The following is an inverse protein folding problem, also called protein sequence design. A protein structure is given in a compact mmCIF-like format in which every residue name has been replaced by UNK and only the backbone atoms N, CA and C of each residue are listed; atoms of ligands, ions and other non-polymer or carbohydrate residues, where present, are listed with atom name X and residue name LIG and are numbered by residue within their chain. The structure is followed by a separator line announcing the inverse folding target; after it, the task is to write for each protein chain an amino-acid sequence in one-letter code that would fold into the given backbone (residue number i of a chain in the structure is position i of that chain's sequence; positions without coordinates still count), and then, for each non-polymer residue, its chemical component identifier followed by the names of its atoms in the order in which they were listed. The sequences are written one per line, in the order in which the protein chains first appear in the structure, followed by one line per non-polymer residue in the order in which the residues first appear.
data_IF_425712974800
#
_entry.id   IF_425712974800
#
_cell.length_a   1.000
_cell.length_b   1.000
_cell.length_c   1.000
_cell.angle_alpha   90.00
_cell.angle_beta   90.00
_cell.angle_gamma   90.00
#
_symmetry.space_group_name_H-M   'P 1'
#
loop_
_entity.id
_entity.type
_entity.pdbx_description
1 polymer ?
#
# COMPACT_ATOMS: atom_id res chain seq x y z
N UNK A 1 -6.21 -32.98 17.30
CA UNK A 1 -7.19 -32.23 16.72
C UNK A 1 -6.82 -30.61 16.65
N UNK A 2 -6.61 -30.81 15.56
CA UNK A 2 -5.29 -29.87 14.78
C UNK A 2 -5.93 -28.29 15.46
N UNK A 3 -5.87 -27.16 15.33
CA UNK A 3 -6.13 -26.07 15.51
C UNK A 3 -6.61 -25.17 14.36
N UNK A 4 -7.74 -24.91 13.83
CA UNK A 4 -7.60 -23.87 13.00
C UNK A 4 -6.93 -22.91 12.74
N UNK A 5 -6.07 -22.53 11.57
CA UNK A 5 -5.33 -21.10 12.03
C UNK A 5 -6.30 -19.93 11.75
N UNK A 6 -6.28 -19.20 12.97
CA UNK A 6 -6.97 -17.51 12.74
C UNK A 6 -6.38 -17.15 11.74
N UNK A 7 -7.38 -16.27 11.26
CA UNK A 7 -6.93 -15.70 10.12
C UNK A 7 -6.51 -13.81 10.51
N UNK A 8 -5.68 -13.27 9.71
CA UNK A 8 -4.42 -12.55 10.39
C UNK A 8 -5.78 -11.17 10.71
N UNK A 9 -5.06 -10.19 11.46
CA UNK A 9 -5.62 -9.41 11.99
C UNK A 9 -6.54 -8.35 10.61
N UNK A 10 -8.14 -8.72 10.74
CA UNK A 10 -8.25 -7.12 9.58
C UNK A 10 -7.80 -5.70 10.23
N UNK A 11 -7.49 -5.02 9.04
CA UNK A 11 -7.35 -3.55 8.90
C UNK A 11 -9.14 -3.14 9.36
N UNK A 12 -8.72 -1.57 10.01
CA UNK A 12 -10.13 -1.16 10.29
C UNK A 12 -11.06 -1.22 9.30
N UNK A 13 -12.16 -2.03 9.34
CA UNK A 13 -12.97 -1.97 8.33
C UNK A 13 -13.69 -0.48 8.09
N UNK A 14 -13.73 -0.24 6.82
CA UNK A 14 -13.99 1.46 6.66
C UNK A 14 -15.25 1.00 7.06
N UNK A 15 -16.00 2.61 6.95
CA UNK A 15 -17.66 2.24 7.66
C UNK A 15 -17.88 2.06 5.69
N UNK A 16 -19.23 1.18 5.66
CA UNK A 16 -19.47 1.05 4.45
C UNK A 16 -20.25 2.47 3.91
N UNK A 17 -19.99 3.44 3.53
CA UNK A 17 -20.54 4.12 2.64
C UNK A 17 -22.31 3.81 1.86
N UNK A 18 -23.06 4.21 2.05
CA UNK A 18 -24.06 3.83 1.68
C UNK A 18 -23.76 3.12 -0.15
N UNK A 19 -24.18 1.99 -0.72
CA UNK A 19 -23.56 1.58 -2.04
C UNK A 19 -24.43 2.05 -3.12
N UNK A 20 -23.96 2.37 -4.18
CA UNK A 20 -24.11 2.83 -5.55
C UNK A 20 -24.00 2.09 -6.58
N UNK A 21 -23.81 1.21 -6.07
CA UNK A 21 -23.96 -0.24 -7.16
C UNK A 21 -24.89 -0.04 -8.02
N UNK A 22 -26.33 -0.21 -7.03
CA UNK A 22 -27.55 -0.25 -8.12
C UNK A 22 -27.76 0.80 -8.78
N UNK A 23 -27.15 2.22 -8.30
CA UNK A 23 -27.15 2.75 -9.98
C UNK A 23 -26.60 2.63 -10.71
N UNK A 24 -25.12 1.48 -10.38
CA UNK A 24 -24.23 1.80 -12.19
C UNK A 24 -24.85 0.43 -12.40
N UNK A 25 -25.53 -0.50 -12.10
CA UNK A 25 -26.53 -1.26 -12.71
C UNK A 25 -27.79 -0.74 -13.72
N UNK A 26 -28.26 0.27 -13.23
CA UNK A 26 -29.06 1.13 -13.64
C UNK A 26 -28.25 1.96 -15.24
N UNK A 27 -27.17 2.54 -14.95
CA UNK A 27 -26.32 3.12 -15.66
C UNK A 27 -25.75 2.38 -17.01
N UNK A 28 -25.51 1.08 -16.69
CA UNK A 28 -25.42 -0.23 -17.60
C UNK A 28 -26.34 -0.52 -18.63
N UNK A 29 -27.41 0.23 -18.34
CA UNK A 29 -28.39 -0.32 -19.23
C UNK A 29 -28.53 0.73 -20.68
N UNK A 30 -27.83 2.05 -20.08
CA UNK A 30 -27.57 2.62 -21.50
C UNK A 30 -26.23 2.47 -22.04
N UNK A 31 -26.90 2.30 -23.85
CA UNK A 31 -25.72 1.56 -24.80
C UNK A 31 -24.52 2.73 -24.76
N UNK A 32 -24.64 3.48 -25.05
CA UNK A 32 -23.45 4.67 -24.60
C UNK A 32 -22.60 4.61 -23.76
N UNK A 33 -23.11 4.36 -22.14
CA UNK A 33 -22.19 4.21 -20.83
C UNK A 33 -21.90 2.75 -20.86
N UNK A 34 -22.47 1.89 -21.52
CA UNK A 34 -21.74 0.56 -22.33
C UNK A 34 -20.64 0.56 -22.94
N UNK A 35 -21.00 1.03 -23.89
CA UNK A 35 -19.75 0.96 -25.29
C UNK A 35 -18.91 1.52 -24.09
N UNK A 36 -18.55 2.83 -23.96
CA UNK A 36 -17.56 3.83 -23.56
C UNK A 36 -17.14 2.56 -22.16
N UNK A 37 -17.80 2.47 -21.29
CA UNK A 37 -16.82 0.97 -19.91
C UNK A 37 -16.14 -0.15 -20.75
N UNK A 38 -16.59 -0.32 -21.75
CA UNK A 38 -16.35 -1.81 -22.61
C UNK A 38 -15.18 -1.42 -23.79
N UNK A 39 -14.83 -0.11 -23.45
CA UNK A 39 -13.84 0.03 -24.39
C UNK A 39 -14.46 -0.18 -26.52
N UNK A 40 -15.25 0.06 -25.92
CA UNK A 40 -15.99 -0.38 -27.46
C UNK A 40 -16.67 0.86 -28.32
N UNK A 41 -15.27 1.50 -28.66
CA UNK A 41 -15.75 2.96 -28.93
C UNK A 41 -14.79 2.66 -30.60
N UNK A 42 -15.22 3.52 -31.87
CA UNK A 42 -14.93 3.34 -33.09
C UNK A 42 -13.56 3.92 -32.92
N UNK A 43 -12.93 3.24 -34.02
CA UNK A 43 -11.73 3.36 -34.41
C UNK A 43 -11.24 4.50 -34.30
N UNK A 44 -10.58 4.54 -33.43
CA UNK A 44 -9.47 5.74 -33.22
C UNK A 44 -9.35 6.41 -34.81
N UNK A 45 -9.14 7.44 -35.43
CA UNK A 45 -8.67 7.95 -36.53
C UNK A 45 -7.50 7.71 -37.02
N UNK A 46 -6.43 7.45 -36.06
CA UNK A 46 -4.79 7.58 -35.76
C UNK A 46 -4.65 6.23 -35.24
N UNK A 47 -3.62 5.12 -35.76
CA UNK A 47 -2.85 4.20 -35.20
C UNK A 47 -2.31 4.60 -33.74
N UNK A 48 -2.02 6.33 -33.99
CA UNK A 48 -0.36 6.84 -33.09
C UNK A 48 -1.23 7.01 -31.82
N UNK A 49 -2.34 7.42 -31.73
CA UNK A 49 -3.00 7.97 -30.37
C UNK A 49 -4.54 7.36 -29.95
N UNK A 50 -4.85 6.40 -29.69
CA UNK A 50 -5.75 5.49 -29.16
C UNK A 50 -6.56 5.96 -28.48
N UNK A 51 -6.48 7.61 -28.03
CA UNK A 51 -7.81 8.20 -26.98
C UNK A 51 -8.27 8.82 -27.16
N UNK A 52 -9.34 8.84 -26.55
CA UNK A 52 -10.64 9.01 -26.96
C UNK A 52 -10.88 10.85 -25.54
N UNK A 53 -11.53 11.44 -26.31
CA UNK A 53 -12.31 12.32 -25.52
C UNK A 53 -13.44 12.42 -25.07
N UNK A 54 -13.92 11.85 -23.61
CA UNK A 54 -15.30 12.18 -23.04
C UNK A 54 -15.69 12.91 -22.37
N UNK A 55 -17.34 13.69 -22.55
CA UNK A 55 -17.32 14.95 -22.03
C UNK A 55 -18.70 14.37 -20.60
N UNK A 56 -18.30 14.63 -19.76
CA UNK A 56 -19.23 13.62 -18.64
C UNK A 56 -19.22 14.48 -17.70
N UNK A 57 -20.30 15.10 -16.96
CA UNK A 57 -20.31 15.75 -15.12
C UNK A 57 -19.31 14.75 -14.40
N UNK A 58 -18.60 15.97 -13.67
CA UNK A 58 -17.58 15.21 -12.70
C UNK A 58 -18.05 14.14 -11.59
N UNK A 59 -18.85 14.08 -11.48
CA UNK A 59 -19.54 13.21 -10.07
C UNK A 59 -19.92 11.81 -11.36
N UNK A 60 -19.67 11.50 -12.49
CA UNK A 60 -19.85 10.28 -12.98
C UNK A 60 -19.02 9.75 -12.87
N UNK A 61 -17.08 10.70 -13.25
CA UNK A 61 -16.18 10.02 -13.58
C UNK A 61 -15.36 8.68 -12.40
N UNK A 62 -16.63 8.16 -11.16
CA UNK A 62 -16.12 7.38 -10.32
C UNK A 62 -16.70 6.69 -10.57
N UNK A 63 -18.07 6.37 -11.36
CA UNK A 63 -19.04 5.49 -11.80
C UNK A 63 -18.23 4.92 -12.76
N UNK A 64 -18.07 5.35 -14.00
CA UNK A 64 -17.08 4.91 -14.83
C UNK A 64 -16.06 4.14 -14.84
N UNK A 65 -15.21 4.58 -13.95
CA UNK A 65 -13.98 3.83 -13.33
C UNK A 65 -14.56 2.87 -13.07
N UNK A 66 -15.52 2.63 -11.79
CA UNK A 66 -16.31 1.21 -11.01
C UNK A 66 -16.68 -0.03 -12.69
N UNK A 67 -17.54 0.65 -13.59
CA UNK A 67 -17.99 0.29 -14.32
C UNK A 67 -17.14 -0.44 -15.52
N UNK A 68 -16.23 0.20 -15.58
CA UNK A 68 -14.86 -0.44 -16.50
C UNK A 68 -14.10 -1.31 -15.89
N UNK A 69 -13.79 -1.20 -14.34
CA UNK A 69 -13.40 -2.36 -13.73
C UNK A 69 -13.58 -3.84 -13.39
N UNK A 70 -15.02 -3.45 -14.15
CA UNK A 70 -15.75 -4.94 -14.32
C UNK A 70 -15.26 -5.89 -15.41
N UNK A 71 -14.47 -5.06 -16.43
CA UNK A 71 -14.10 -5.47 -17.87
C UNK A 71 -12.28 -5.72 -17.41
N UNK A 72 -12.21 -4.51 -17.09
CA UNK A 72 -10.71 -4.54 -17.23
C UNK A 72 -10.03 -3.74 -16.37
N UNK A 73 -8.43 -4.07 -15.53
CA UNK A 73 -8.20 -3.08 -14.93
C UNK A 73 -7.85 -1.56 -15.61
N UNK A 74 -8.01 -0.63 -14.28
CA UNK A 74 -8.36 0.68 -14.32
C UNK A 74 -7.60 1.69 -14.05
N UNK A 75 -6.80 2.53 -14.63
CA UNK A 75 -5.51 3.85 -13.91
C UNK A 75 -6.58 4.92 -14.18
N UNK A 76 -7.14 5.10 -13.48
CA UNK A 76 -7.54 6.72 -12.79
C UNK A 76 -6.44 7.71 -12.66
N UNK A 77 -5.99 8.79 -13.36
CA UNK A 77 -4.97 9.62 -13.12
C UNK A 77 -5.64 10.83 -12.79
N UNK A 78 -5.56 11.78 -11.69
CA UNK A 78 -6.40 13.07 -11.84
C UNK A 78 -5.03 14.41 -11.33
N UNK A 79 -5.71 15.59 -10.83
CA UNK A 79 -4.70 16.56 -10.82
C UNK A 79 -3.89 16.40 -9.65
N UNK A 80 -4.29 16.38 -8.60
CA UNK A 80 -4.17 16.10 -7.19
C UNK A 80 -4.21 15.17 -5.87
N UNK A 81 -3.53 15.26 -5.39
CA UNK A 81 -3.57 14.21 -4.07
C UNK A 81 -5.01 13.95 -3.35
N UNK A 82 -5.15 15.36 -3.05
CA UNK A 82 -7.02 15.55 -2.92
C UNK A 82 -7.88 14.66 -3.63
N UNK A 83 -7.93 14.90 -5.22
CA UNK A 83 -8.74 14.73 -5.65
C UNK A 83 -8.70 13.13 -5.63
N UNK A 84 -7.48 12.58 -5.75
CA UNK A 84 -7.36 10.97 -6.02
C UNK A 84 -7.83 10.60 -4.33
N UNK A 85 -7.57 10.99 -3.53
CA UNK A 85 -8.17 10.46 -2.17
C UNK A 85 -9.96 10.94 -1.71
N UNK A 86 -10.54 11.44 -2.79
CA UNK A 86 -11.85 11.49 -2.79
C UNK A 86 -12.41 10.68 -3.98
N UNK A 87 -11.39 10.63 -4.63
CA UNK A 87 -11.93 9.83 -5.96
C UNK A 87 -12.41 8.49 -5.83
N UNK A 88 -10.60 7.76 -4.41
CA UNK A 88 -10.92 6.25 -4.01
C UNK A 88 -12.09 6.41 -3.52
N UNK A 89 -12.75 7.20 -2.43
CA UNK A 89 -14.28 7.19 -1.36
C UNK A 89 -15.19 6.84 -2.36
N UNK A 90 -15.10 7.91 -3.95
CA UNK A 90 -16.20 7.93 -4.43
C UNK A 90 -16.33 6.70 -5.16
N UNK A 91 -15.19 6.16 -5.88
CA UNK A 91 -15.55 4.88 -6.24
C UNK A 91 -15.64 3.66 -5.62
N UNK A 92 -15.16 3.50 -4.45
CA UNK A 92 -15.86 2.49 -3.79
C UNK A 92 -17.15 2.20 -3.54
N UNK A 93 -18.03 3.90 -3.54
CA UNK A 93 -19.19 4.02 -3.37
C UNK A 93 -20.39 3.39 -4.45
N UNK A 94 -19.27 2.96 -5.52
CA UNK A 94 -19.94 2.77 -6.83
C UNK A 94 -19.78 1.33 -7.18
N UNK A 95 -18.80 0.92 -6.43
CA UNK A 95 -17.83 -0.38 -6.81
C UNK A 95 -18.45 -1.19 -5.85
N UNK A 96 -19.01 -2.84 -6.90
CA UNK A 96 -19.45 -3.71 -6.17
C UNK A 96 -18.61 -4.97 -5.19
N UNK A 97 -17.43 -4.95 -6.18
CA UNK A 97 -16.64 -5.42 -5.62
C UNK A 97 -16.02 -5.23 -4.05
N UNK A 98 -14.81 -6.07 -4.02
CA UNK A 98 -13.99 -6.17 -3.02
C UNK A 98 -13.29 -4.71 -2.78
N UNK A 99 -13.62 -3.62 -1.14
CA UNK A 99 -12.82 -2.08 -1.65
C UNK A 99 -11.91 -2.12 -1.94
N UNK A 100 -11.01 -2.94 -1.06
CA UNK A 100 -9.03 -3.91 -1.45
C UNK A 100 -8.95 -3.23 -2.55
N UNK A 101 -9.68 -3.73 -3.51
CA UNK A 101 -9.20 -3.70 -4.71
C UNK A 101 -8.99 -2.77 -5.59
N UNK A 102 -9.68 -1.31 -5.10
CA UNK A 102 -9.40 -0.19 -4.77
C UNK A 102 -8.48 0.70 -4.81
N UNK A 103 -7.21 1.13 -4.80
CA UNK A 103 -6.13 1.24 -4.18
C UNK A 103 -5.92 2.94 -4.77
N UNK A 104 -4.72 3.67 -4.26
CA UNK A 104 -4.32 5.04 -4.23
C UNK A 104 -2.75 4.53 -4.08
N UNK A 105 -2.21 5.18 -5.34
CA UNK A 105 -0.55 5.42 -5.38
C UNK A 105 -0.28 6.88 -4.96
N UNK A 106 0.21 6.96 -4.03
CA UNK A 106 0.25 8.60 -3.24
C UNK A 106 1.52 8.70 -3.72
N UNK A 107 1.53 10.49 -3.56
CA UNK A 107 3.03 11.15 -4.63
C UNK A 107 3.85 11.25 -3.42
N UNK A 108 5.46 11.43 -3.65
CA UNK A 108 6.05 11.77 -3.32
C UNK A 108 6.13 13.42 -2.46
N UNK A 109 5.99 13.68 -1.09
CA UNK A 109 5.64 14.94 -0.79
C UNK A 109 6.25 15.51 -0.97
N UNK A 110 7.80 15.10 -1.10
CA UNK A 110 9.00 15.57 -1.11
C UNK A 110 9.36 16.33 -2.63
N UNK A 111 10.07 17.00 -2.72
CA UNK A 111 11.15 17.28 -4.29
C UNK A 111 11.88 16.98 -4.71
N UNK A 112 12.93 15.92 -5.57
CA UNK A 112 13.90 15.66 -5.53
C UNK A 112 14.88 16.22 -5.25
N UNK A 113 14.94 17.31 -5.07
CA UNK A 113 16.23 18.39 -4.61
C UNK A 113 16.24 18.51 -2.90
N UNK A 114 15.35 18.79 -2.54
CA UNK A 114 15.13 18.71 -0.82
C UNK A 114 16.11 17.80 -0.46
N UNK A 115 16.30 17.61 0.33
CA UNK A 115 17.29 16.82 1.79
C UNK A 115 16.23 15.99 2.22
N UNK A 116 14.99 16.41 2.26
CA UNK A 116 14.39 15.45 2.81
C UNK A 116 13.94 13.95 2.11
N UNK A 117 13.85 13.15 2.96
CA UNK A 117 12.98 12.04 2.54
C UNK A 117 11.43 11.74 2.79
N UNK A 118 10.97 11.07 1.61
CA UNK A 118 9.64 10.99 1.94
C UNK A 118 9.09 10.31 3.21
N UNK A 119 7.86 10.79 3.89
CA UNK A 119 7.40 9.83 5.40
C UNK A 119 7.49 8.48 4.65
N UNK A 120 7.56 8.06 6.47
CA UNK A 120 7.52 6.52 5.96
C UNK A 120 6.24 5.67 5.43
N UNK A 121 5.50 6.49 6.08
CA UNK A 121 3.88 6.05 6.19
C UNK A 121 3.35 5.83 3.93
N UNK A 122 3.55 7.47 3.86
CA UNK A 122 4.01 7.68 2.17
C UNK A 122 4.43 6.33 1.37
N UNK A 123 5.92 6.43 1.75
CA UNK A 123 6.43 5.29 1.20
C UNK A 123 6.01 3.52 1.20
N UNK A 124 5.80 3.71 2.46
CA UNK A 124 5.17 1.80 2.63
C UNK A 124 3.53 1.62 2.00
N UNK A 125 2.79 2.77 2.13
CA UNK A 125 1.91 2.60 1.33
C UNK A 125 1.77 2.44 -0.07
N UNK A 126 3.10 3.46 -0.61
CA UNK A 126 3.13 3.19 -2.00
C UNK A 126 4.13 1.39 -2.57
N UNK A 127 4.28 0.64 -1.54
CA UNK A 127 5.52 -0.22 -1.43
C UNK A 127 4.46 -1.33 -2.04
N UNK A 128 3.02 -1.04 -0.83
CA UNK A 128 2.21 -2.02 -0.90
C UNK A 128 1.57 -1.86 -2.00
N UNK A 129 1.42 -0.94 -2.85
CA UNK A 129 0.81 -0.92 -4.50
C UNK A 129 1.51 -1.52 -5.21
N UNK A 130 2.90 -0.88 -5.16
CA UNK A 130 4.04 -1.58 -6.28
C UNK A 130 3.80 -3.41 -5.84
N UNK A 131 4.07 -3.74 -4.74
CA UNK A 131 3.75 -5.03 -4.09
C UNK A 131 2.57 -6.15 -5.21
N UNK A 132 1.34 -5.09 -4.30
CA UNK A 132 0.15 -5.97 -4.91
C UNK A 132 0.23 -5.90 -6.46
N UNK A 133 0.48 -4.78 -7.13
CA UNK A 133 0.75 -4.62 -8.85
C UNK A 133 1.25 -5.89 -9.33
N UNK A 134 2.63 -6.13 -8.59
CA UNK A 134 3.42 -7.49 -9.02
C UNK A 134 3.21 -8.43 -8.52
N UNK A 135 3.17 -9.13 -7.35
CA UNK A 135 2.42 -10.04 -7.14
C UNK A 135 1.27 -10.09 -6.05
N UNK A 136 0.55 -10.14 -6.57
CA UNK A 136 -1.18 -10.21 -6.10
C UNK A 136 -1.80 -11.32 -5.07
N UNK A 137 -1.72 -11.57 -4.02
CA UNK A 137 -2.08 -12.66 -3.06
C UNK A 137 -3.75 -12.79 -2.78
N UNK A 138 -4.02 -13.29 -3.70
CA UNK A 138 -6.02 -13.59 -3.64
C UNK A 138 -6.54 -13.96 -2.37
N UNK A 139 -7.12 -13.19 -1.99
CA UNK A 139 -8.03 -13.40 -0.10
C UNK A 139 -7.01 -12.68 0.79
N UNK A 140 -5.86 -11.66 -0.17
CA UNK A 140 -5.34 -11.30 1.12
C UNK A 140 -6.26 -9.74 1.43
N UNK A 141 -5.92 -9.19 2.67
CA UNK A 141 -6.35 -7.70 2.59
C UNK A 141 -4.95 -6.76 2.20
N UNK A 142 -4.25 -7.09 2.57
CA UNK A 142 -3.02 -6.57 2.09
C UNK A 142 -2.15 -6.78 0.96
N UNK A 143 -2.38 -7.32 -0.08
CA UNK A 143 -1.54 -7.90 -0.64
C UNK A 143 -2.60 -8.41 -1.94
N UNK A 144 -3.98 -8.16 -2.01
CA UNK A 144 -5.16 -8.60 -2.69
C UNK A 144 -4.77 -8.05 -4.01
N UNK A 145 -5.57 -8.54 -5.39
CA UNK A 145 -5.35 -7.77 -6.71
C UNK A 145 -5.91 -6.49 -6.49
N UNK A 146 -5.43 -5.39 -7.40
CA UNK A 146 -5.97 -4.09 -7.63
C UNK A 146 -6.62 -4.56 -9.26
N UNK A 147 -7.63 -3.81 -8.75
CA UNK A 147 -9.02 -3.74 -10.26
C UNK A 147 -8.73 -2.33 -10.52
N UNK A 148 -9.20 -1.15 -9.94
CA UNK A 148 -8.61 0.31 -10.11
C UNK A 148 -7.72 0.91 -9.10
N UNK A 149 -6.37 1.60 -9.89
CA UNK A 149 -5.93 1.75 -9.06
C UNK A 149 -5.55 3.54 -9.88
N UNK A 150 -5.60 4.52 -8.53
CA UNK A 150 -6.29 5.79 -8.52
C UNK A 150 -4.93 6.71 -8.12
N UNK A 151 -4.34 7.36 -8.97
CA UNK A 151 -2.96 8.63 -8.44
C UNK A 151 -3.10 9.79 -9.20
N UNK A 152 -2.52 10.93 -8.18
CA UNK A 152 -2.40 12.45 -9.05
C UNK A 152 -1.48 11.95 -10.04
N UNK A 153 -1.42 13.14 -11.12
CA UNK A 153 -0.36 12.98 -12.06
C UNK A 153 1.09 13.50 -11.57
N UNK A 154 1.33 13.80 -10.62
CA UNK A 154 2.93 13.38 -9.79
C UNK A 154 2.85 12.20 -9.41
N UNK A 155 2.32 11.11 -9.23
CA UNK A 155 3.09 10.14 -9.11
C UNK A 155 3.28 9.24 -9.92
N UNK A 156 2.61 9.49 -11.09
CA UNK A 156 2.73 8.97 -12.94
C UNK A 156 4.16 9.69 -13.28
N UNK A 157 4.20 11.22 -12.85
CA UNK A 157 6.04 11.39 -13.71
C UNK A 157 6.96 11.31 -12.69
N UNK A 158 6.65 10.85 -11.25
CA UNK A 158 7.96 10.28 -10.10
C UNK A 158 8.34 9.35 -10.55
N UNK A 159 10.10 9.20 -10.71
CA UNK A 159 10.35 8.31 -11.15
C UNK A 159 10.40 6.45 -9.99
N UNK A 160 10.38 5.56 -9.96
CA UNK A 160 10.35 4.70 -9.50
C UNK A 160 11.43 3.69 -9.32
N UNK A 161 11.46 3.01 -7.99
CA UNK A 161 13.05 2.27 -8.67
C UNK A 161 13.09 1.04 -9.20
N UNK A 162 13.91 0.61 -9.61
CA UNK A 162 13.53 -0.71 -10.18
C UNK A 162 13.25 -2.08 -9.15
N UNK A 163 12.09 -3.09 -9.67
CA UNK A 163 12.52 -4.16 -8.44
C UNK A 163 11.81 -3.74 -7.31
N UNK A 164 11.18 -2.27 -7.30
CA UNK A 164 10.36 -1.92 -5.79
C UNK A 164 9.01 -3.14 -5.64
N UNK A 165 8.92 -3.70 -6.56
CA UNK A 165 7.47 -4.72 -5.92
C UNK A 165 7.95 -5.79 -5.90
N UNK A 166 9.28 -6.39 -5.74
CA UNK A 166 9.95 -7.75 -5.54
C UNK A 166 10.72 -7.50 -3.76
N UNK A 167 10.68 -5.82 -3.25
CA UNK A 167 10.70 -6.01 -2.23
C UNK A 167 9.63 -6.46 -1.00
N UNK A 168 10.14 -7.63 -0.01
CA UNK A 168 9.48 -8.33 0.44
C UNK A 168 9.50 -7.68 2.10
N UNK A 169 8.50 -7.44 3.34
CA UNK A 169 8.43 -6.60 4.15
C UNK A 169 8.85 -8.23 5.02
N UNK A 170 9.56 -7.26 6.60
CA UNK A 170 9.84 -8.33 7.29
C UNK A 170 8.81 -8.78 8.32
N UNK A 171 8.24 -9.84 8.41
CA UNK A 171 7.23 -10.77 8.69
C UNK A 171 7.55 -11.17 10.12
N UNK A 172 6.68 -11.18 11.25
CA UNK A 172 6.86 -11.64 12.53
C UNK A 172 5.52 -12.12 12.30
N UNK A 173 5.83 -13.61 12.90
CA UNK A 173 4.62 -14.55 13.17
C UNK A 173 4.52 -15.36 14.20
N UNK A 174 3.36 -15.18 15.31
CA UNK A 174 3.54 -16.04 16.13
C UNK A 174 4.09 -17.20 16.38
N UNK A 175 5.11 -18.08 17.28
CA UNK A 175 5.06 -19.20 17.25
C UNK A 175 6.99 -19.56 16.23
N UNK A 176 6.37 -18.62 15.39
CA UNK A 176 7.98 -18.83 14.58
C UNK A 176 9.21 -18.50 15.04
N UNK A 177 10.31 -19.68 14.80
CA UNK A 177 11.73 -19.12 15.05
C UNK A 177 12.61 -18.36 14.50
N UNK A 178 12.42 -16.50 15.25
CA UNK A 178 13.19 -15.77 14.39
C UNK A 178 14.18 -14.71 15.42
N UNK A 179 15.74 -15.17 15.20
CA UNK A 179 16.31 -14.59 16.42
C UNK A 179 16.57 -13.32 16.44
N UNK A 180 16.35 -12.66 17.55
CA UNK A 180 16.27 -11.24 17.97
C UNK A 180 16.85 -10.51 16.89
N UNK A 181 18.42 -10.78 16.93
CA UNK A 181 19.55 -10.10 16.47
C UNK A 181 19.37 -9.84 14.73
N UNK A 182 18.68 -11.12 14.72
CA UNK A 182 18.12 -10.91 12.85
C UNK A 182 17.36 -10.16 12.53
N UNK A 183 16.04 -10.49 13.29
CA UNK A 183 15.32 -9.40 13.54
C UNK A 183 15.54 -7.68 13.36
N UNK A 184 16.42 -7.78 14.58
CA UNK A 184 16.97 -6.30 14.45
C UNK A 184 17.44 -5.77 13.40
N UNK A 185 18.60 -6.72 13.16
CA UNK A 185 19.58 -6.38 11.50
C UNK A 185 17.92 -6.16 10.09
N UNK A 186 17.12 -6.90 10.12
CA UNK A 186 16.17 -6.63 9.33
C UNK A 186 15.51 -5.86 9.15
N UNK A 187 15.18 -5.21 10.33
CA UNK A 187 14.59 -3.63 10.45
C UNK A 187 15.52 -2.48 10.17
N UNK A 188 16.70 -2.71 10.67
CA UNK A 188 17.73 -1.31 10.25
C UNK A 188 17.54 -1.71 8.92
N UNK A 189 17.88 -2.48 8.29
CA UNK A 189 18.44 -3.06 6.83
C UNK A 189 16.66 -2.28 5.53
N UNK A 190 15.78 -2.39 6.25
CA UNK A 190 14.16 -1.92 5.92
C UNK A 190 14.18 -0.24 6.33
N UNK A 191 15.26 0.30 6.82
CA UNK A 191 15.69 1.93 7.07
C UNK A 191 14.30 1.82 8.41
N UNK A 192 14.20 1.44 9.35
CA UNK A 192 13.83 1.61 10.67
C UNK A 192 14.52 2.09 11.43
N UNK A 193 14.15 3.24 12.03
CA UNK A 193 15.04 4.37 13.25
C UNK A 193 15.10 3.38 14.52
N UNK A 194 16.37 2.78 15.28
CA UNK A 194 16.13 2.80 16.18
C UNK A 194 16.25 3.55 17.40
N UNK A 195 15.42 3.79 18.65
CA UNK A 195 15.14 4.10 19.17
C UNK A 195 14.99 4.11 20.61
N UNK A 196 15.15 4.26 21.53
CA UNK A 196 14.63 4.62 23.29
C UNK A 196 13.33 4.19 23.39
N UNK A 197 12.94 4.75 22.93
CA UNK A 197 10.96 4.65 22.84
C UNK A 197 10.13 4.72 21.86
N UNK A 198 9.73 3.65 21.01
CA UNK A 198 8.82 3.92 19.95
C UNK A 198 7.89 5.38 19.86
N UNK A 199 7.56 6.11 19.50
CA UNK A 199 6.68 7.27 19.09
C UNK A 199 5.89 7.58 18.13
N UNK A 200 6.67 7.26 17.11
CA UNK A 200 6.52 7.41 15.19
C UNK A 200 6.39 6.03 14.57
N UNK A 201 5.97 6.34 13.20
CA UNK A 201 5.87 5.22 12.37
C UNK A 201 7.69 5.35 12.00
N UNK A 202 8.05 4.21 11.55
CA UNK A 202 9.09 3.19 11.14
C UNK A 202 10.40 3.52 12.20
N UNK A 203 10.17 3.85 13.37
CA UNK A 203 11.06 3.27 14.45
C UNK A 203 10.55 1.98 15.10
N UNK A 204 11.46 1.75 15.99
CA UNK A 204 11.43 0.27 16.68
C UNK A 204 12.67 1.11 17.87
N UNK A 205 12.40 0.32 19.24
CA UNK A 205 13.18 -0.21 20.19
C UNK A 205 13.51 -1.94 20.36
N UNK A 206 14.63 -1.96 21.27
CA UNK A 206 14.91 -3.87 21.61
C UNK A 206 15.55 -3.24 23.00
N UNK A 207 14.55 -4.25 24.13
CA UNK A 207 14.51 -4.41 25.26
C UNK A 207 14.61 -5.99 25.98
N UNK A 208 15.87 -6.06 26.28
CA UNK A 208 15.77 -7.51 26.65
C UNK A 208 15.15 -8.70 25.87
N UNK A 209 14.46 -9.10 25.87
CA UNK A 209 13.47 -10.39 25.02
C UNK A 209 12.29 -9.37 24.16
N UNK A 210 12.34 -8.08 24.05
CA UNK A 210 10.99 -7.64 23.31
C UNK A 210 11.81 -6.53 22.41
N UNK A 211 10.81 -6.71 21.46
CA UNK A 211 11.11 -5.56 20.17
C UNK A 211 9.70 -4.85 19.85
N UNK A 212 9.77 -3.77 20.58
CA UNK A 212 9.00 -2.72 20.25
C UNK A 212 9.11 -2.20 18.83
N UNK A 213 7.81 -1.79 17.58
CA UNK A 213 8.26 -1.59 16.44
C UNK A 213 6.87 -0.91 16.14
N UNK A 214 6.68 0.79 15.14
CA UNK A 214 5.99 1.07 14.86
C UNK A 214 6.06 1.16 13.34
N UNK A 215 5.15 -0.35 12.51
CA UNK A 215 5.33 -0.47 10.78
C UNK A 215 4.48 0.75 10.28
N UNK A 216 4.96 1.14 9.21
CA UNK A 216 4.16 2.48 8.83
C UNK A 216 2.65 2.49 8.40
N UNK A 217 2.44 1.10 7.96
CA UNK A 217 1.01 0.39 7.45
C UNK A 217 0.06 0.47 8.58
N UNK A 218 0.36 0.17 9.90
CA UNK A 218 -0.40 -0.32 11.15
C UNK A 218 -0.73 1.43 11.72
N UNK A 219 -1.89 1.31 12.45
CA UNK A 219 -2.68 2.51 13.07
C UNK A 219 -1.96 2.76 14.30
N UNK A 220 -1.19 1.65 14.95
CA UNK A 220 -0.79 1.48 16.30
C UNK A 220 0.56 1.01 16.49
N UNK A 221 1.62 1.62 17.28
CA UNK A 221 2.88 0.39 17.40
C UNK A 221 2.41 -1.37 17.89
N UNK A 222 3.55 -2.42 17.99
CA UNK A 222 3.32 -3.23 18.26
C UNK A 222 4.49 -4.00 18.65
N UNK A 223 4.56 -4.28 20.34
CA UNK A 223 5.24 -5.58 20.72
C UNK A 223 5.49 -6.99 20.62
N UNK A 224 6.57 -7.06 20.47
CA UNK A 224 7.03 -8.75 19.95
C UNK A 224 7.72 -9.26 21.08
N UNK A 225 7.49 -9.92 22.05
CA UNK A 225 8.00 -10.67 22.69
C UNK A 225 8.84 -11.95 22.60
N UNK A 226 9.64 -12.39 23.52
CA UNK A 226 10.55 -13.55 22.41
C UNK A 226 10.92 -13.79 23.61
N UNK A 227 10.87 -15.98 23.35
CA UNK A 227 11.13 -16.65 23.97
C UNK A 227 12.33 -17.39 23.66
N UNK A 228 13.41 -16.97 24.13
CA UNK A 228 14.88 -17.59 23.34
C UNK A 228 14.34 -16.81 22.32
N UNK A 229 14.80 -17.70 20.67
CA UNK A 229 14.90 -17.06 19.28
C UNK A 229 13.07 -17.51 18.90
N UNK A 230 11.88 -17.89 19.43
CA UNK A 230 11.04 -17.93 19.48
C UNK A 230 10.08 -16.51 19.39
N UNK A 231 8.93 -16.18 19.12
CA UNK A 231 8.09 -15.20 18.77
C UNK A 231 7.02 -15.86 19.78
N UNK A 232 7.07 -15.27 20.89
CA UNK A 232 6.12 -16.11 21.88
C UNK A 232 4.78 -14.99 21.98
N UNK A 233 4.49 -13.80 21.95
CA UNK A 233 3.25 -13.14 22.03
C UNK A 233 3.38 -11.46 20.99
N UNK A 234 2.38 -11.22 20.04
CA UNK A 234 2.43 -10.01 19.13
C UNK A 234 1.12 -8.99 19.72
N UNK A 235 1.52 -7.97 20.63
CA UNK A 235 0.47 -6.98 21.24
C UNK A 235 0.14 -5.69 20.47
N UNK A 236 -0.55 -4.78 20.29
CA UNK A 236 -0.87 -3.51 20.01
C UNK A 236 -0.25 -2.93 21.64
N UNK A 237 0.41 -1.68 21.29
CA UNK A 237 0.59 -0.62 22.40
C UNK A 237 0.05 0.81 22.24
N UNK A 238 0.03 1.53 23.11
CA UNK A 238 -0.38 3.01 23.30
C UNK A 238 0.75 3.41 23.34
N UNK A 239 0.92 4.23 22.00
CA UNK A 239 2.49 4.92 21.66
C UNK A 239 3.11 5.79 23.03
N UNK A 240 1.75 6.48 23.63
CA UNK A 240 1.72 7.26 24.74
C UNK A 240 1.76 7.11 25.64
N UNK A 241 1.67 5.80 26.12
CA UNK A 241 1.76 5.26 27.80
C UNK A 241 2.60 3.92 27.70
N UNK A 242 3.23 3.38 26.61
CA UNK A 242 3.83 2.34 26.58
C UNK A 242 2.73 1.00 26.76
N UNK A 243 1.79 1.26 26.88
CA UNK A 243 0.55 -0.08 27.70
C UNK A 243 0.02 -0.49 26.46
N UNK A 244 0.29 -1.73 26.66
CA UNK A 244 -0.08 -3.04 25.67
C UNK A 244 -1.69 -3.37 25.94
N UNK A 245 -2.45 -3.14 24.60
CA UNK A 245 -4.05 -3.64 24.67
C UNK A 245 -4.48 -4.46 23.51
N UNK A 246 -5.54 -5.17 24.03
CA UNK A 246 -6.82 -5.90 22.45
C UNK A 246 -5.67 -7.06 22.89
N UNK A 247 -6.40 -8.15 22.24
CA UNK A 247 -5.96 -9.41 21.84
C UNK A 247 -4.62 -9.75 20.95
N UNK A 248 -3.92 -10.87 21.05
CA UNK A 248 -2.39 -11.24 20.80
C UNK A 248 -3.05 -11.19 18.93
N UNK A 249 -1.92 -10.70 18.51
CA UNK A 249 -1.77 -10.74 16.91
C UNK A 249 -1.22 -12.13 16.26
N UNK A 250 -1.45 -12.58 15.42
CA UNK A 250 -1.08 -13.73 14.71
C UNK A 250 0.33 -13.48 14.08
N UNK A 251 0.39 -12.31 13.45
CA UNK A 251 0.76 -12.22 12.45
C UNK A 251 1.32 -10.70 12.32
N UNK A 252 2.30 -9.75 12.03
CA UNK A 252 2.80 -8.98 11.68
C UNK A 252 3.52 -8.40 10.58
N UNK A 253 3.49 -7.32 10.07
CA UNK A 253 3.97 -7.04 8.80
C UNK A 253 5.08 -5.73 8.85
N UNK A 254 5.86 -5.75 8.63
CA UNK A 254 6.82 -4.15 9.18
C UNK A 254 7.78 -4.11 7.30
N UNK A 255 6.98 -3.70 6.85
CA UNK A 255 7.00 -3.04 5.89
C UNK A 255 8.23 -2.09 4.81
N UNK A 256 9.04 -1.82 4.68
CA UNK A 256 10.48 -1.25 4.39
C UNK A 256 9.81 0.13 4.46
N UNK A 257 10.69 1.12 4.76
CA UNK A 257 10.55 2.86 5.44
C UNK A 257 11.21 3.99 4.10
N UNK A 258 11.83 2.54 3.57
CA UNK A 258 12.36 3.98 2.13
C UNK A 258 12.61 2.91 1.02
N UNK A 259 11.91 3.52 -0.23
CA UNK A 259 11.88 2.74 -1.53
C UNK A 259 13.22 2.85 -2.00
N UNK A 260 14.40 3.17 -1.58
CA UNK A 260 15.58 3.13 -1.99
C UNK A 260 16.47 2.57 -1.06
N UNK A 261 16.68 1.37 -1.13
CA UNK A 261 17.28 0.15 0.36
C UNK A 261 18.57 0.38 0.09
N UNK A 262 19.58 0.29 0.31
CA UNK A 262 21.14 0.94 0.83
C UNK A 262 21.75 -0.79 0.79
N UNK A 263 21.09 -1.87 -0.56
CA UNK A 263 21.57 -3.23 -0.49
C UNK A 263 23.35 -2.89 -1.17
N UNK A 264 23.70 -3.80 -1.28
CA UNK A 264 25.21 -4.06 -1.97
C UNK A 264 25.18 -3.51 -3.12
N UNK A 265 24.37 -3.86 -3.57
CA UNK A 265 24.26 -3.87 -5.56
C UNK A 265 23.81 -2.29 -5.78
N UNK A 266 23.31 -1.67 -4.49
CA UNK A 266 22.48 -0.22 -4.74
C UNK A 266 24.26 0.62 -4.58
N UNK A 267 24.82 0.49 -3.16
CA UNK A 267 26.21 1.05 -3.05
C UNK A 267 27.12 0.61 -4.23
N UNK A 268 27.22 -0.48 -4.85
CA UNK A 268 28.11 -0.85 -5.84
C UNK A 268 28.08 0.11 -7.22
N UNK A 269 26.59 -0.04 -7.15
CA UNK A 269 25.73 1.52 -9.07
C UNK A 269 26.48 2.37 -8.05
N UNK A 270 25.84 2.88 -7.00
CA UNK A 270 26.20 4.13 -6.33
C UNK A 270 27.97 4.78 -6.70
N UNK A 271 29.26 4.22 -6.52
CA UNK A 271 29.78 3.61 -6.73
C UNK A 271 30.52 3.85 -7.82
N UNK A 272 29.97 3.28 -8.57
CA UNK A 272 30.09 3.52 -10.34
C UNK A 272 29.92 4.85 -10.81
N UNK A 273 28.81 5.57 -10.14
CA UNK A 273 28.19 6.76 -10.75
C UNK A 273 28.70 8.18 -10.17
N UNK A 274 29.43 7.99 -8.96
CA UNK A 274 30.49 9.05 -8.74
C UNK A 274 31.43 9.71 -9.30
N UNK A 275 31.91 9.02 -10.47
CA UNK A 275 32.79 9.59 -11.21
C UNK A 275 31.90 10.17 -13.01
N UNK A 276 30.46 9.98 -12.60
CA UNK A 276 29.71 10.62 -13.77
C UNK A 276 28.96 11.48 -13.37
N UNK A 277 29.07 12.24 -11.94
CA UNK A 277 27.98 13.01 -11.66
C UNK A 277 28.88 14.35 -11.49
N UNK A 278 28.70 15.34 -12.56
CA UNK A 278 29.04 16.77 -12.81
C UNK A 278 29.52 17.54 -11.18
#
# INVERSE_FOLDING_TARGET
MAAEPTSPAQPPQLPTAGSLAGILDVLETDDDFRALIAGEIEEPESDIDPSITVGVPDGLCPALAAGAAGKQPVVLVVASSREAEEAVESIRSWYDGDPNDVAQLEAWETLPHERLSPRADTVASRMAVFRRLKHPEEGSTLFGPIRILVMPVRSLIQPVVAGLGDVEPLVFSQGEELPLDEASRKLVENAYTRVDLVMDRGEFAVRGGIIDVFPPTLPHPVRIEFFGDEIDTIREFHASDQRTYGKDISTVWATPCRELQLTDQIRQRAKSLIGSIP
#
